data_IF_230337966617
#
_entry.id   IF_230337966617
#
_cell.length_a   1.000
_cell.length_b   1.000
_cell.length_c   1.000
_cell.angle_alpha   90.00
_cell.angle_beta   90.00
_cell.angle_gamma   90.00
#
_symmetry.space_group_name_H-M   'P 1'
#
loop_
_entity.id
_entity.type
_entity.pdbx_description
1 polymer ?
#
# COMPACT_ATOMS: atom_id res chain seq x y z
N UNK A 1 -31.60 -4.00 20.00
CA UNK A 1 -30.94 -4.98 20.09
C UNK A 1 -30.20 -4.79 18.85
N UNK A 2 -29.35 -4.84 18.78
CA UNK A 2 -28.13 -5.13 17.52
C UNK A 2 -28.03 -6.56 17.92
N UNK A 3 -28.10 -7.30 15.85
CA UNK A 3 -28.24 -8.67 16.15
C UNK A 3 -26.47 -9.12 16.78
N UNK A 4 -26.46 -10.14 17.26
CA UNK A 4 -25.49 -10.63 17.44
C UNK A 4 -24.27 -11.45 16.69
N UNK A 5 -23.31 -9.86 16.44
CA UNK A 5 -22.40 -10.62 15.34
C UNK A 5 -21.81 -11.93 15.07
N UNK A 6 -21.29 -12.37 13.95
CA UNK A 6 -20.93 -13.44 13.69
C UNK A 6 -19.88 -13.54 14.18
N UNK A 7 -19.11 -15.08 14.53
CA UNK A 7 -17.83 -15.05 15.27
C UNK A 7 -17.02 -15.42 13.80
N UNK A 8 -15.75 -15.45 13.87
CA UNK A 8 -14.95 -15.92 12.77
C UNK A 8 -14.95 -17.49 12.63
N UNK A 9 -15.87 -18.07 12.95
CA UNK A 9 -16.09 -19.50 12.81
C UNK A 9 -17.02 -19.78 12.16
N UNK A 10 -18.23 -18.90 12.19
CA UNK A 10 -19.53 -18.53 11.44
C UNK A 10 -19.12 -17.87 10.11
N UNK A 11 -18.18 -17.00 10.10
CA UNK A 11 -18.16 -16.64 8.58
C UNK A 11 -17.41 -17.45 8.08
N UNK A 12 -16.40 -18.16 8.42
CA UNK A 12 -15.54 -19.60 7.83
C UNK A 12 -16.37 -20.40 7.58
N UNK A 13 -17.41 -21.00 8.48
CA UNK A 13 -18.61 -21.64 7.58
C UNK A 13 -19.77 -21.04 6.92
N UNK A 14 -20.04 -19.86 6.75
CA UNK A 14 -20.87 -19.10 5.74
C UNK A 14 -19.83 -19.52 3.84
N UNK A 15 -19.24 -19.36 4.52
CA UNK A 15 -18.05 -19.12 3.29
C UNK A 15 -17.81 -20.46 2.55
N UNK A 16 -17.22 -21.39 3.35
CA UNK A 16 -17.21 -22.66 2.73
C UNK A 16 -18.63 -23.17 1.86
N UNK A 17 -20.01 -23.28 2.80
CA UNK A 17 -21.00 -23.03 2.32
C UNK A 17 -21.28 -22.61 0.65
N UNK A 18 -20.90 -21.15 0.43
CA UNK A 18 -20.91 -20.25 -0.49
C UNK A 18 -19.82 -20.46 -1.41
N UNK A 19 -18.71 -21.38 -1.39
CA UNK A 19 -17.58 -21.74 -2.13
C UNK A 19 -18.09 -22.49 -2.90
N UNK A 20 -18.99 -24.16 -1.83
CA UNK A 20 -19.20 -25.47 -2.51
C UNK A 20 -20.58 -24.66 -3.92
N UNK A 21 -21.03 -23.48 -3.98
CA UNK A 21 -21.91 -23.13 -4.96
C UNK A 21 -21.16 -22.44 -6.13
N UNK A 22 -19.76 -22.61 -6.17
CA UNK A 22 -18.91 -22.24 -6.82
C UNK A 22 -18.04 -23.34 -7.71
N UNK A 23 -17.12 -22.61 -8.79
CA UNK A 23 -15.83 -23.55 -9.44
C UNK A 23 -15.04 -23.99 -8.44
N UNK A 24 -14.78 -23.03 -7.16
CA UNK A 24 -13.57 -22.77 -6.30
C UNK A 24 -14.29 -23.52 -5.32
N UNK A 25 -14.80 -24.73 -5.17
CA UNK A 25 -15.07 -25.72 -3.98
C UNK A 25 -14.30 -26.10 -3.60
N UNK A 26 -13.80 -25.91 -2.12
CA UNK A 26 -12.33 -25.94 -0.86
C UNK A 26 -12.75 -27.55 -0.92
N UNK A 27 -11.31 -28.37 -0.83
CA UNK A 27 -11.21 -28.97 0.08
C UNK A 27 -11.12 -29.06 1.39
N UNK A 28 -9.93 -27.45 1.91
CA UNK A 28 -9.66 -27.21 2.89
C UNK A 28 -9.81 -25.40 3.18
N UNK A 29 -10.08 -24.79 4.46
CA UNK A 29 -9.90 -23.08 3.66
C UNK A 29 -9.33 -22.92 5.13
N UNK A 30 -8.48 -22.27 5.44
CA UNK A 30 -7.28 -22.34 6.66
C UNK A 30 -7.33 -20.66 7.00
N UNK A 31 -7.39 -19.73 8.16
CA UNK A 31 -6.93 -18.56 8.15
C UNK A 31 -5.84 -18.57 7.49
N UNK A 32 -5.68 -17.08 6.71
CA UNK A 32 -4.11 -16.69 7.01
C UNK A 32 -3.87 -15.70 7.52
N UNK A 33 -2.71 -15.24 8.04
CA UNK A 33 -2.23 -14.56 9.15
C UNK A 33 -2.09 -13.08 8.35
N UNK A 34 -2.62 -12.03 8.69
CA UNK A 34 -1.99 -11.04 7.67
C UNK A 34 -3.15 -9.86 7.73
N UNK A 35 -3.11 -8.88 7.21
CA UNK A 35 -4.85 -7.83 7.25
C UNK A 35 -5.23 -7.67 8.88
N UNK A 36 -6.11 -6.20 8.37
CA UNK A 36 -6.93 -5.68 9.33
C UNK A 36 -8.21 -5.97 9.20
N UNK A 37 -8.62 -5.61 7.95
CA UNK A 37 -10.17 -4.96 8.48
C UNK A 37 -10.99 -6.74 7.12
N UNK A 38 -10.13 -7.07 6.81
CA UNK A 38 -10.80 -8.68 5.97
C UNK A 38 -10.24 -9.72 6.54
N UNK A 39 -11.22 -10.69 6.31
CA UNK A 39 -11.11 -12.05 6.85
C UNK A 39 -10.25 -13.01 5.81
N UNK A 40 -9.10 -13.60 5.63
CA UNK A 40 -8.47 -14.23 4.75
C UNK A 40 -8.38 -14.95 5.03
N UNK A 41 -8.33 -16.19 3.91
CA UNK A 41 -8.00 -17.52 4.11
C UNK A 41 -7.13 -17.76 3.11
N UNK A 42 -6.62 -19.08 3.03
CA UNK A 42 -6.08 -19.80 1.66
C UNK A 42 -7.13 -21.23 1.94
N UNK A 43 -7.49 -21.51 0.72
CA UNK A 43 -8.13 -22.20 -0.45
C UNK A 43 -7.59 -23.11 -0.95
N UNK A 44 -7.79 -24.49 -0.48
CA UNK A 44 -7.33 -25.83 -1.93
C UNK A 44 -8.39 -26.48 -2.50
N UNK A 45 -8.47 -26.55 -3.41
CA UNK A 45 -10.15 -26.69 -4.32
C UNK A 45 -9.91 -28.14 -4.60
N UNK A 46 -10.61 -28.50 -4.35
CA UNK A 46 -11.51 -30.23 -4.89
C UNK A 46 -11.36 -30.58 -6.01
N UNK A 47 -11.16 -29.79 -6.86
CA UNK A 47 -10.65 -29.84 -8.53
C UNK A 47 -10.57 -28.77 -8.54
N UNK A 48 -9.14 -28.88 -9.74
CA UNK A 48 -8.04 -28.11 -10.52
C UNK A 48 -9.26 -27.06 -11.41
N UNK A 49 -8.68 -25.40 -11.31
CA UNK A 49 -9.62 -24.70 -12.51
C UNK A 49 -8.87 -24.07 -13.25
N UNK A 50 -9.34 -24.66 -14.57
CA UNK A 50 -8.66 -23.44 -15.26
C UNK A 50 -8.44 -22.25 -15.63
N UNK A 51 -7.44 -21.49 -15.26
CA UNK A 51 -7.43 -20.38 -15.48
C UNK A 51 -8.03 -19.80 -16.95
N UNK A 52 -8.83 -18.78 -17.13
CA UNK A 52 -9.33 -18.40 -18.26
C UNK A 52 -8.47 -16.99 -19.15
N UNK A 53 -7.37 -17.37 -18.72
CA UNK A 53 -6.46 -16.79 -19.67
C UNK A 53 -5.59 -17.93 -20.53
N UNK A 54 -5.37 -17.45 -21.25
CA UNK A 54 -3.96 -17.88 -22.82
C UNK A 54 -3.39 -18.74 -21.84
N UNK A 55 -2.96 -18.96 -20.82
CA UNK A 55 -2.08 -19.51 -19.97
C UNK A 55 -2.18 -20.85 -19.93
N UNK A 56 -3.45 -21.16 -19.82
CA UNK A 56 -4.24 -22.61 -19.48
C UNK A 56 -3.19 -23.14 -18.15
N UNK A 57 -3.51 -22.14 -17.41
CA UNK A 57 -2.65 -22.50 -16.17
C UNK A 57 -3.75 -23.52 -14.92
N UNK A 58 -3.19 -24.40 -14.34
CA UNK A 58 -3.88 -25.36 -13.26
C UNK A 58 -4.14 -24.23 -12.34
N UNK A 59 -4.93 -24.03 -11.54
CA UNK A 59 -5.19 -23.89 -9.96
C UNK A 59 -6.13 -24.52 -9.44
N UNK A 60 -4.95 -24.96 -8.37
CA UNK A 60 -5.43 -25.72 -7.35
C UNK A 60 -5.70 -25.01 -6.17
N UNK A 61 -4.78 -24.02 -5.90
CA UNK A 61 -5.48 -23.07 -4.61
C UNK A 61 -5.49 -21.61 -4.55
N UNK A 62 -6.20 -21.40 -4.08
CA UNK A 62 -6.21 -19.11 -3.77
C UNK A 62 -6.61 -18.76 -2.71
N UNK A 63 -6.50 -17.31 -3.02
CA UNK A 63 -6.50 -16.75 -1.55
C UNK A 63 -8.27 -15.97 -1.80
N UNK A 64 -8.88 -16.14 -0.34
CA UNK A 64 -10.41 -16.30 -0.24
C UNK A 64 -10.48 -14.94 0.66
N UNK A 65 -10.51 -13.49 0.06
CA UNK A 65 -10.72 -12.59 1.19
C UNK A 65 -12.32 -12.57 0.62
N UNK A 66 -13.14 -11.68 2.22
CA UNK A 66 -14.10 -11.62 2.82
C UNK A 66 -14.14 -10.76 3.78
N UNK A 67 -14.94 -9.36 3.21
CA UNK A 67 -15.59 -7.94 3.84
C UNK A 67 -16.74 -8.30 4.78
N UNK A 68 -16.68 -7.76 5.80
CA UNK A 68 -17.35 -7.57 6.59
C UNK A 68 -18.00 -5.98 6.67
N UNK A 69 -19.05 -4.86 7.63
CA UNK A 69 -18.55 -3.87 7.93
C UNK A 69 -18.17 -3.31 8.98
N UNK A 70 -17.46 -4.11 9.36
CA UNK A 70 -15.70 -3.33 10.43
C UNK A 70 -14.92 -4.49 10.06
N UNK A 71 -14.06 -3.97 10.68
CA UNK A 71 -12.66 -4.82 10.90
C UNK A 71 -12.53 -6.13 11.47
N UNK A 72 -12.00 -7.22 10.84
CA UNK A 72 -11.94 -8.62 11.36
C UNK A 72 -11.02 -8.73 12.60
N UNK A 73 -9.94 -8.01 12.37
CA UNK A 73 -9.07 -8.35 13.72
C UNK A 73 -9.69 -7.37 15.13
N UNK A 74 -10.16 -6.46 14.52
CA UNK A 74 -10.83 -5.53 15.45
C UNK A 74 -12.48 -4.85 15.41
N UNK A 75 -13.35 -5.83 15.70
CA UNK A 75 -14.78 -6.15 15.36
C UNK A 75 -15.65 -5.06 15.89
N UNK A 76 -15.06 -4.38 16.69
CA UNK A 76 -15.49 -2.77 17.50
C UNK A 76 -15.73 -2.09 16.49
N UNK A 77 -14.42 -1.82 15.18
CA UNK A 77 -14.29 -0.82 14.75
C UNK A 77 -15.19 -1.16 13.49
N UNK A 78 -16.10 -0.22 12.74
CA UNK A 78 -16.77 0.07 11.83
C UNK A 78 -16.07 0.37 10.72
N UNK A 79 -16.06 -0.05 9.25
CA UNK A 79 -15.30 0.18 8.41
C UNK A 79 -16.18 0.25 7.44
N UNK A 80 -16.45 0.75 6.08
CA UNK A 80 -17.40 0.59 4.50
C UNK A 80 -16.65 -1.14 4.23
N UNK A 81 -17.64 -1.25 3.69
CA UNK A 81 -17.47 -3.09 2.83
C UNK A 81 -17.42 -2.49 1.52
N UNK A 82 -17.86 -1.66 1.06
CA UNK A 82 -17.53 -1.42 -0.77
C UNK A 82 -15.93 -0.89 -0.82
N UNK A 83 -15.17 -1.10 0.30
CA UNK A 83 -13.24 -1.43 -0.08
C UNK A 83 -13.33 -2.81 -0.39
N UNK A 84 -14.24 -3.34 -0.62
CA UNK A 84 -14.59 -5.07 -0.66
C UNK A 84 -14.25 -4.97 -2.66
N UNK A 85 -15.29 -3.79 -3.08
CA UNK A 85 -15.34 -3.90 -4.40
C UNK A 85 -14.36 -3.00 -5.25
N UNK A 86 -14.05 -2.13 -4.37
CA UNK A 86 -12.44 -1.56 -4.39
C UNK A 86 -11.70 -2.16 -5.41
N UNK A 87 -11.62 -3.37 -3.95
CA UNK A 87 -9.84 -4.28 -4.22
C UNK A 87 -10.20 -4.76 -5.58
N UNK A 88 -11.34 -5.58 -5.67
CA UNK A 88 -11.47 -6.28 -6.91
C UNK A 88 -11.62 -5.93 -8.27
N UNK A 89 -12.28 -4.32 -8.09
CA UNK A 89 -11.99 -3.31 -9.29
C UNK A 89 -10.89 -2.69 -9.94
N UNK A 90 -9.96 -2.70 -8.16
CA UNK A 90 -8.15 -2.49 -8.87
C UNK A 90 -7.28 -3.51 -9.33
N UNK A 91 -7.65 -4.60 -9.23
CA UNK A 91 -7.09 -6.12 -9.44
C UNK A 91 -7.34 -6.51 -11.02
N UNK A 92 -9.04 -6.35 -11.26
CA UNK A 92 -9.53 -6.40 -12.50
C UNK A 92 -8.42 -5.25 -13.66
N UNK A 93 -8.44 -4.08 -13.25
CA UNK A 93 -8.18 -3.02 -14.12
C UNK A 93 -6.82 -3.39 -14.52
N UNK A 94 -5.69 -3.34 -13.35
CA UNK A 94 -4.65 -4.03 -12.93
C UNK A 94 -4.14 -5.34 -13.96
N UNK A 95 -5.02 -6.08 -14.20
CA UNK A 95 -4.74 -6.97 -15.20
C UNK A 95 -4.98 -6.79 -16.37
N UNK A 96 -5.85 -6.17 -16.59
CA UNK A 96 -5.91 -5.69 -17.85
C UNK A 96 -4.98 -4.98 -18.50
N UNK A 97 -3.92 -4.27 -17.55
CA UNK A 97 -2.79 -3.35 -18.58
C UNK A 97 -1.63 -4.44 -18.16
N UNK A 98 -1.72 -5.51 -17.60
CA UNK A 98 -0.07 -6.80 -18.07
C UNK A 98 0.01 -6.62 -19.24
N UNK A 99 -0.65 -6.40 -20.19
CA UNK A 99 0.38 -6.59 -21.59
C UNK A 99 1.36 -5.42 -21.72
N UNK A 100 0.85 -3.95 -21.32
CA UNK A 100 1.50 -2.45 -21.25
C UNK A 100 2.66 -2.73 -20.33
N UNK A 101 2.36 -2.87 -19.83
CA UNK A 101 3.50 -3.08 -18.09
C UNK A 101 5.01 -3.57 -18.84
N UNK A 102 4.77 -4.38 -19.60
CA UNK A 102 5.97 -5.64 -20.18
C UNK A 102 7.04 -4.72 -20.46
N UNK A 103 6.81 -3.40 -20.53
CA UNK A 103 7.74 -2.89 -21.99
C UNK A 103 8.57 -2.06 -20.28
N UNK A 104 8.28 -1.49 -19.79
CA UNK A 104 8.90 -0.62 -18.86
C UNK A 104 9.79 -1.03 -17.96
N UNK A 105 9.62 -2.16 -17.01
CA UNK A 105 9.63 -3.15 -16.22
C UNK A 105 11.76 -3.37 -16.29
N UNK A 106 12.35 -2.98 -15.24
CA UNK A 106 14.03 -3.42 -14.94
C UNK A 106 14.31 -4.58 -15.31
N UNK A 107 15.41 -4.86 -15.96
CA UNK A 107 16.23 -5.87 -16.28
C UNK A 107 15.84 -7.15 -15.49
N UNK A 108 15.86 -6.67 -14.20
CA UNK A 108 15.72 -7.91 -12.62
C UNK A 108 14.57 -8.45 -12.16
N UNK A 109 13.23 -7.28 -12.13
CA UNK A 109 12.05 -7.36 -11.58
C UNK A 109 10.96 -7.49 -12.46
N UNK A 110 9.84 -7.89 -11.99
CA UNK A 110 8.58 -7.85 -12.46
C UNK A 110 7.38 -7.32 -11.81
N UNK A 111 6.97 -6.39 -11.84
CA UNK A 111 6.23 -5.51 -10.71
C UNK A 111 4.63 -6.41 -11.22
N UNK A 112 3.97 -6.51 -10.25
CA UNK A 112 2.73 -6.94 -10.76
C UNK A 112 1.68 -6.70 -9.35
N UNK A 113 0.09 -7.13 -9.85
CA UNK A 113 -0.82 -7.40 -8.78
C UNK A 113 -1.31 -9.27 -8.63
N UNK A 114 -1.84 -9.71 -7.84
CA UNK A 114 -2.38 -11.00 -7.72
C UNK A 114 -3.62 -10.69 -8.58
N UNK A 115 -3.97 -11.78 -9.70
CA UNK A 115 -5.43 -12.18 -9.65
C UNK A 115 -6.76 -12.12 -9.26
N UNK A 116 -8.05 -11.42 -10.07
CA UNK A 116 -9.32 -11.51 -8.87
C UNK A 116 -10.08 -12.40 -10.09
N UNK A 117 -10.31 -13.72 -9.66
CA UNK A 117 -10.52 -14.63 -10.59
C UNK A 117 -12.11 -14.76 -10.23
N UNK A 118 -12.50 -14.14 -8.93
CA UNK A 118 -14.15 -13.95 -8.73
C UNK A 118 -14.24 -13.06 -7.71
N UNK A 119 -15.78 -11.63 -8.06
CA UNK A 119 -16.31 -11.09 -7.24
C UNK A 119 -17.67 -11.26 -6.76
N UNK A 120 -17.62 -11.62 -5.78
CA UNK A 120 -19.47 -11.46 -5.43
C UNK A 120 -19.57 -10.43 -4.68
N UNK A 121 -20.09 -9.63 -5.49
CA UNK A 121 -21.22 -8.36 -4.44
C UNK A 121 -22.06 -8.88 -3.58
N UNK A 122 -22.64 -9.53 -3.48
CA UNK A 122 -23.76 -9.88 -2.33
C UNK A 122 -23.22 -10.57 -1.32
N UNK A 123 -21.86 -11.35 -1.69
CA UNK A 123 -21.39 -12.01 -0.36
C UNK A 123 -20.09 -11.11 -0.19
N UNK A 124 -19.90 -9.91 -0.77
CA UNK A 124 -18.99 -9.29 -0.36
C UNK A 124 -17.74 -10.19 -0.36
N UNK A 125 -17.52 -10.88 -1.42
CA UNK A 125 -16.44 -11.90 -1.36
C UNK A 125 -15.66 -12.11 -2.59
N UNK A 126 -14.30 -11.80 -2.15
CA UNK A 126 -12.77 -12.41 -3.37
C UNK A 126 -12.44 -13.36 -3.51
N UNK A 127 -12.35 -14.23 -4.59
CA UNK A 127 -11.25 -15.22 -4.85
C UNK A 127 -10.29 -14.97 -5.84
N UNK A 128 -9.17 -15.05 -5.42
CA UNK A 128 -7.46 -14.15 -6.03
C UNK A 128 -6.46 -15.36 -5.97
N UNK A 129 -5.89 -14.82 -6.62
CA UNK A 129 -4.18 -15.76 -6.97
C UNK A 129 -3.20 -16.19 -5.59
N UNK A 130 -3.25 -17.21 -5.69
CA UNK A 130 -2.56 -17.42 -4.08
C UNK A 130 -1.00 -17.27 -4.91
N UNK A 131 -0.45 -16.61 -3.46
CA UNK A 131 1.44 -16.61 -4.54
C UNK A 131 2.17 -17.74 -2.96
N UNK A 132 2.19 -18.35 -3.23
CA UNK A 132 3.20 -18.99 -2.31
C UNK A 132 4.90 -19.16 -2.52
N UNK A 133 5.50 -18.98 -0.96
CA UNK A 133 6.83 -18.92 -0.74
C UNK A 133 7.22 -17.71 -0.99
N UNK A 134 6.16 -16.61 -0.47
CA UNK A 134 6.30 -15.12 -0.71
C UNK A 134 6.64 -14.39 0.21
N UNK A 135 7.48 -13.32 0.99
CA UNK A 135 7.35 -12.84 2.05
C UNK A 135 7.24 -10.97 1.34
N UNK A 136 6.46 -10.48 2.77
CA UNK A 136 6.91 -9.15 2.18
C UNK A 136 7.91 -8.57 3.11
N UNK A 137 8.15 -7.35 2.42
CA UNK A 137 9.30 -6.86 1.60
C UNK A 137 9.44 -5.90 3.39
N UNK A 138 8.74 -5.39 3.82
CA UNK A 138 9.18 -5.13 5.69
C UNK A 138 10.50 -6.77 6.41
N UNK A 139 9.65 -7.88 6.05
CA UNK A 139 10.17 -9.08 6.87
C UNK A 139 11.12 -8.67 6.59
N UNK A 140 12.00 -9.18 4.73
CA UNK A 140 12.92 -8.84 4.06
C UNK A 140 13.81 -8.07 4.77
N UNK A 141 13.33 -7.07 4.95
CA UNK A 141 14.06 -5.58 4.99
C UNK A 141 14.82 -5.60 6.99
N UNK A 142 13.88 -6.21 7.27
CA UNK A 142 14.06 -6.34 8.89
C UNK A 142 15.22 -7.59 8.98
N UNK A 143 14.94 -9.21 8.46
CA UNK A 143 15.75 -9.72 8.61
C UNK A 143 17.35 -9.38 7.93
N UNK A 144 17.74 -8.47 7.61
CA UNK A 144 18.66 -8.14 6.64
C UNK A 144 19.74 -7.59 7.82
N UNK A 145 18.79 -7.26 9.13
CA UNK A 145 19.68 -6.41 10.38
C UNK A 145 20.71 -7.62 10.95
N UNK A 146 20.87 -9.11 10.25
CA UNK A 146 21.13 -10.14 11.23
C UNK A 146 22.96 -9.83 10.44
N UNK A 147 23.30 -9.37 9.52
CA UNK A 147 24.56 -9.27 8.86
C UNK A 147 24.76 -7.80 7.58
N UNK A 148 25.84 -7.53 7.86
CA UNK A 148 26.44 -5.67 7.25
C UNK A 148 25.72 -6.18 5.54
N UNK A 149 25.71 -5.71 4.86
CA UNK A 149 24.95 -5.87 3.63
C UNK A 149 26.76 -5.54 2.53
N UNK A 150 26.36 -7.08 1.81
CA UNK A 150 27.65 -6.33 0.24
C UNK A 150 26.70 -6.13 -0.79
N UNK A 151 27.29 -5.58 -1.66
CA UNK A 151 27.19 -4.68 -2.44
C UNK A 151 26.69 -4.92 -3.87
N UNK A 152 26.42 -6.15 -3.42
CA UNK A 152 25.28 -7.26 -4.59
C UNK A 152 24.15 -6.93 -4.06
N UNK A 153 23.74 -7.05 -2.50
CA UNK A 153 23.09 -6.98 -1.51
C UNK A 153 22.18 -5.56 -1.74
N UNK A 154 23.00 -4.97 -1.54
CA UNK A 154 22.62 -3.09 -1.54
C UNK A 154 22.08 -2.55 -2.84
N UNK A 155 22.91 -3.62 -4.03
CA UNK A 155 22.02 -3.08 -5.69
C UNK A 155 20.81 -3.65 -5.69
N UNK A 156 20.46 -4.91 -5.13
CA UNK A 156 19.11 -5.71 -4.74
C UNK A 156 18.13 -5.15 -4.43
N UNK A 157 18.74 -4.18 -3.23
CA UNK A 157 17.58 -3.21 -2.71
C UNK A 157 17.15 -2.22 -3.42
N UNK A 158 17.97 -1.54 -4.47
CA UNK A 158 17.70 -0.71 -5.16
C UNK A 158 17.19 -0.61 -5.85
N UNK A 159 17.27 -1.88 -6.76
CA UNK A 159 16.29 -2.09 -7.81
C UNK A 159 14.72 -2.64 -7.44
N UNK A 160 15.05 -3.30 -6.19
CA UNK A 160 13.57 -3.28 -5.68
C UNK A 160 12.87 -1.99 -5.35
N UNK A 161 13.30 -1.21 -5.27
CA UNK A 161 12.69 0.58 -4.77
C UNK A 161 12.36 0.56 -6.07
N UNK A 162 13.41 0.80 -6.80
CA UNK A 162 13.38 1.52 -8.55
C UNK A 162 11.52 0.79 -9.17
N UNK A 163 12.19 -0.31 -9.34
CA UNK A 163 10.86 -0.91 -9.78
C UNK A 163 9.12 -0.63 -9.62
N UNK A 164 9.74 -0.83 -8.09
CA UNK A 164 8.31 -0.72 -7.48
C UNK A 164 7.98 1.38 -7.37
N UNK A 165 8.62 2.04 -7.88
CA UNK A 165 8.67 3.35 -7.77
C UNK A 165 7.80 3.44 -9.64
N UNK A 166 8.85 3.21 -10.17
CA UNK A 166 7.75 3.09 -11.49
C UNK A 166 6.48 2.25 -11.91
N UNK A 167 6.53 1.35 -11.11
CA UNK A 167 4.92 0.71 -11.23
C UNK A 167 4.08 1.25 -10.83
N UNK A 168 3.94 2.05 -9.73
CA UNK A 168 3.21 2.83 -8.74
C UNK A 168 2.94 3.99 -9.37
N UNK A 169 4.26 4.66 -10.10
CA UNK A 169 4.00 5.80 -10.91
C UNK A 169 3.24 5.57 -12.19
N UNK A 170 3.39 4.39 -13.17
CA UNK A 170 2.47 4.49 -14.30
C UNK A 170 1.06 4.14 -13.92
N UNK A 171 0.85 3.50 -12.44
CA UNK A 171 -0.51 3.15 -12.20
C UNK A 171 -1.19 4.72 -12.20
N UNK A 172 -0.57 5.18 -11.43
CA UNK A 172 -0.71 6.89 -10.65
C UNK A 172 -1.15 7.86 -12.28
N UNK A 173 -0.15 7.58 -13.42
CA UNK A 173 -0.30 8.27 -14.47
C UNK A 173 -1.24 7.70 -15.19
N UNK A 174 -2.11 6.36 -15.84
CA UNK A 174 -2.87 5.45 -16.25
C UNK A 174 -4.49 5.73 -15.45
N UNK A 175 -4.58 6.25 -14.06
CA UNK A 175 -5.46 6.94 -13.47
C UNK A 175 -6.09 7.76 -13.12
N UNK A 176 -5.41 8.85 -13.88
CA UNK A 176 -5.23 9.90 -13.49
C UNK A 176 -6.81 10.77 -14.20
N UNK A 177 -7.19 10.10 -15.26
CA UNK A 177 -8.47 10.32 -16.12
C UNK A 177 -9.60 9.77 -15.25
N UNK A 178 -9.48 9.25 -14.22
CA UNK A 178 -10.85 8.58 -13.35
C UNK A 178 -11.04 10.02 -12.18
N UNK A 179 -9.73 10.72 -11.53
CA UNK A 179 -9.97 11.87 -10.23
C UNK A 179 -10.36 12.35 -11.29
N UNK A 180 -10.56 13.01 -12.13
CA UNK A 180 -10.78 14.08 -13.21
C UNK A 180 -12.53 14.02 -13.60
N UNK A 181 -12.92 12.95 -13.48
CA UNK A 181 -14.05 12.93 -14.57
C UNK A 181 -14.02 12.39 -15.65
N UNK A 182 -13.12 12.54 -16.20
CA UNK A 182 -13.03 12.23 -17.41
C UNK A 182 -13.24 10.33 -18.17
N UNK A 183 -14.17 9.85 -17.15
CA UNK A 183 -14.07 8.37 -17.84
C UNK A 183 -15.13 8.67 -19.23
N UNK A 184 -14.92 9.02 -20.49
CA UNK A 184 -15.66 9.70 -21.12
C UNK A 184 -16.21 8.33 -22.09
N UNK A 185 -16.70 8.55 -22.94
CA UNK A 185 -17.54 7.52 -23.48
C UNK A 185 -16.13 7.17 -24.86
N UNK A 186 -15.90 5.45 -24.49
CA UNK A 186 -14.91 4.72 -25.19
C UNK A 186 -13.59 4.00 -24.11
N UNK A 187 -13.63 4.70 -22.90
CA UNK A 187 -12.78 4.26 -21.89
C UNK A 187 -12.83 2.84 -21.75
N UNK A 188 -11.77 2.07 -21.41
CA UNK A 188 -12.32 0.45 -20.90
C UNK A 188 -12.99 -0.01 -19.88
N UNK A 189 -13.90 -0.85 -20.02
CA UNK A 189 -14.94 -1.37 -19.19
C UNK A 189 -14.40 -1.78 -17.58
N UNK A 190 -13.36 -1.79 -17.73
CA UNK A 190 -12.25 -2.08 -16.27
C UNK A 190 -12.19 -0.61 -15.70
N UNK A 191 -11.84 0.31 -16.33
CA UNK A 191 -11.82 1.54 -15.82
C UNK A 191 -13.18 2.18 -15.23
N UNK A 192 -14.32 2.16 -16.23
CA UNK A 192 -15.14 2.42 -15.95
C UNK A 192 -15.63 1.75 -14.56
N UNK A 193 -15.73 0.57 -14.35
CA UNK A 193 -15.77 -0.66 -13.12
C UNK A 193 -15.10 0.38 -11.55
N UNK A 194 -13.55 0.33 -12.30
CA UNK A 194 -13.09 0.86 -11.48
C UNK A 194 -13.43 2.39 -10.44
N UNK A 195 -13.70 3.77 -11.29
CA UNK A 195 -14.60 4.70 -11.18
C UNK A 195 -15.99 4.51 -10.66
N UNK A 196 -16.55 3.65 -10.73
CA UNK A 196 -17.86 3.55 -10.08
C UNK A 196 -17.49 2.94 -8.56
N UNK A 197 -16.30 2.03 -8.43
CA UNK A 197 -16.21 1.27 -7.02
C UNK A 197 -15.15 2.75 -5.87
N UNK A 198 -14.43 2.99 -7.03
CA UNK A 198 -13.93 4.62 -5.51
C UNK A 198 -14.99 6.00 -5.63
N UNK A 199 -16.00 6.05 -6.22
CA UNK A 199 -17.06 6.84 -6.38
C UNK A 199 -18.01 6.11 -5.31
N UNK A 200 -17.85 5.01 -4.32
CA UNK A 200 -18.42 4.71 -3.73
C UNK A 200 -17.57 4.58 -2.47
N UNK A 201 -16.19 4.91 -1.89
CA UNK A 201 -15.82 4.93 -1.35
C UNK A 201 -15.20 5.80 -0.75
N UNK A 202 -15.96 6.77 -0.42
CA UNK A 202 -15.06 8.14 -0.17
C UNK A 202 -15.52 8.48 1.15
N UNK A 203 -15.51 7.31 2.53
CA UNK A 203 -15.63 6.68 3.57
C UNK A 203 -13.83 6.32 4.04
N UNK A 204 -13.27 6.14 2.49
CA UNK A 204 -11.85 5.58 2.96
C UNK A 204 -10.76 6.57 2.94
N UNK A 205 -11.49 8.08 2.12
CA UNK A 205 -10.56 9.17 2.08
C UNK A 205 -10.87 10.13 3.24
N UNK A 206 -12.24 9.96 4.08
CA UNK A 206 -12.05 10.40 5.16
C UNK A 206 -11.53 9.41 6.69
N UNK A 207 -11.25 8.36 6.27
CA UNK A 207 -10.54 7.67 7.72
C UNK A 207 -9.30 7.67 7.00
N UNK A 208 -8.45 8.01 5.69
CA UNK A 208 -7.16 8.05 5.29
C UNK A 208 -6.79 9.66 6.06
N UNK A 209 -7.75 10.48 5.90
CA UNK A 209 -7.50 11.79 6.57
C UNK A 209 -7.09 12.00 8.24
N UNK A 210 -8.51 11.11 8.59
CA UNK A 210 -8.00 11.17 9.93
C UNK A 210 -7.07 10.29 10.65
N UNK A 211 -6.38 9.50 9.83
CA UNK A 211 -5.24 8.50 10.14
C UNK A 211 -3.68 9.62 9.88
N UNK A 212 -3.85 10.17 9.08
CA UNK A 212 -3.13 10.88 8.61
C UNK A 212 -2.69 12.29 9.33
N UNK A 213 -3.79 13.82 9.23
CA UNK A 213 -3.79 13.97 9.59
C UNK A 213 -4.44 14.97 11.29
N UNK A 214 -5.37 13.94 11.59
CA UNK A 214 -5.73 14.00 13.09
C UNK A 214 -5.06 13.32 13.94
N UNK A 215 -4.26 11.81 13.38
CA UNK A 215 -3.26 11.74 14.93
C UNK A 215 -2.38 11.99 15.12
N UNK A 216 -1.94 12.69 13.46
CA UNK A 216 -0.82 14.13 13.67
C UNK A 216 -0.97 15.09 14.61
N UNK A 217 -2.10 15.55 14.52
CA UNK A 217 -2.11 16.98 16.07
C UNK A 217 -2.50 16.34 17.52
N UNK A 218 -3.23 14.87 17.74
CA UNK A 218 -2.84 14.34 18.57
C UNK A 218 -1.65 13.78 19.22
N UNK A 219 -0.47 14.19 18.12
CA UNK A 219 0.76 13.87 19.15
C UNK A 219 1.54 15.00 19.44
N UNK A 220 1.10 15.77 18.72
CA UNK A 220 1.47 17.22 20.00
C UNK A 220 1.15 17.15 21.61
N UNK A 221 -0.36 16.15 21.56
CA UNK A 221 -0.56 16.33 22.54
C UNK A 221 0.21 15.00 23.82
N UNK A 222 0.60 14.53 22.98
CA UNK A 222 1.59 12.95 23.59
C UNK A 222 2.90 13.63 23.89
N UNK A 223 3.57 14.32 22.73
CA UNK A 223 4.76 14.73 22.70
C UNK A 223 4.73 16.20 22.88
N UNK A 224 4.25 17.00 23.62
CA UNK A 224 4.41 18.72 23.63
C UNK A 224 5.78 19.02 23.68
N UNK A 225 6.86 18.31 24.75
CA UNK A 225 8.05 19.07 24.49
C UNK A 225 8.66 19.06 23.54
N UNK A 226 8.30 18.24 22.24
CA UNK A 226 9.22 17.75 20.80
C UNK A 226 8.29 19.03 19.78
N UNK A 227 6.76 18.60 20.11
CA UNK A 227 5.69 19.35 19.19
C UNK A 227 5.10 20.07 18.84
N UNK A 228 5.25 21.21 20.18
CA UNK A 228 4.49 22.45 20.54
C UNK A 228 4.81 23.29 19.43
N UNK A 229 6.15 23.83 19.50
CA UNK A 229 6.54 24.50 18.61
C UNK A 229 6.00 24.47 16.81
N UNK A 230 5.97 23.58 16.40
CA UNK A 230 5.20 22.92 15.10
C UNK A 230 4.06 22.60 15.00
N UNK A 231 2.89 22.99 15.93
CA UNK A 231 1.63 22.55 16.22
C UNK A 231 1.03 23.91 15.01
N UNK A 232 1.08 24.81 14.54
CA UNK A 232 0.61 26.05 13.49
C UNK A 232 1.24 25.10 12.18
N UNK A 233 2.05 24.62 11.66
CA UNK A 233 2.84 24.32 10.67
C UNK A 233 1.81 23.25 10.26
N UNK A 234 1.93 21.89 11.43
CA UNK A 234 0.52 20.55 11.41
C UNK A 234 -0.65 20.93 11.02
N UNK A 235 -1.23 22.01 11.58
CA UNK A 235 -2.74 22.53 10.89
C UNK A 235 -2.57 23.12 9.70
N UNK A 236 -1.59 24.05 9.05
CA UNK A 236 -1.70 24.01 7.73
C UNK A 236 -1.71 22.92 6.59
N UNK A 237 -0.95 21.74 6.86
CA UNK A 237 -0.64 20.41 6.50
C UNK A 237 -1.79 19.87 6.28
N UNK A 238 -2.67 19.63 7.26
CA UNK A 238 -3.72 19.29 7.67
C UNK A 238 -4.90 19.69 6.27
N UNK A 239 -4.84 21.45 7.05
CA UNK A 239 -5.83 22.02 6.13
C UNK A 239 -5.67 22.07 4.61
N UNK A 240 -4.02 21.77 4.21
CA UNK A 240 -4.03 21.47 2.64
C UNK A 240 -4.44 20.39 2.42
N UNK A 241 -4.06 19.58 3.27
CA UNK A 241 -4.58 17.76 2.69
C UNK A 241 -6.10 18.06 2.61
N UNK A 242 -6.93 18.55 2.95
CA UNK A 242 -8.66 18.13 3.74
C UNK A 242 -8.86 19.12 1.92
N UNK A 243 -8.43 20.55 1.78
CA UNK A 243 -8.13 20.77 0.66
C UNK A 243 -7.73 19.99 -0.81
N UNK A 244 -7.14 19.34 -0.56
CA UNK A 244 -7.15 18.19 -1.54
C UNK A 244 -7.54 17.39 -2.03
N UNK A 245 -8.43 16.80 -1.02
CA UNK A 245 -9.51 15.84 -0.66
C UNK A 245 -10.49 16.22 -1.34
N UNK A 246 -11.09 17.56 -0.60
CA UNK A 246 -12.24 18.59 -1.17
C UNK A 246 -12.69 18.81 -2.50
N UNK A 247 -11.13 20.02 -3.11
CA UNK A 247 -11.13 20.92 -4.23
C UNK A 247 -11.13 19.76 -4.81
N UNK A 248 -10.23 18.87 -5.01
CA UNK A 248 -9.19 18.10 -5.82
C UNK A 248 -7.63 18.85 -6.25
N UNK A 249 -7.26 18.10 -6.79
CA UNK A 249 -5.75 18.38 -6.91
C UNK A 249 -5.41 18.73 -8.31
N UNK A 250 -4.70 19.08 -9.31
CA UNK A 250 -3.96 19.10 -10.49
C UNK A 250 -3.36 17.88 -10.73
N UNK A 251 -2.92 17.41 -9.23
CA UNK A 251 -2.48 16.03 -9.39
C UNK A 251 -2.78 14.54 -9.15
N UNK A 252 -4.55 15.40 -8.72
CA UNK A 252 -5.25 14.00 -8.08
C UNK A 252 -5.21 13.14 -9.07
N UNK A 253 -4.86 11.49 -8.68
CA UNK A 253 -5.84 10.38 -9.34
C UNK A 253 -5.92 8.89 -8.10
N UNK A 254 -6.29 7.79 -9.11
CA UNK A 254 -6.10 6.98 -8.27
C UNK A 254 -4.86 6.40 -7.67
N UNK A 255 -4.72 6.73 -6.38
CA UNK A 255 -3.79 5.73 -4.90
C UNK A 255 -4.13 4.61 -4.99
N UNK A 256 -3.32 3.83 -4.29
CA UNK A 256 -3.37 2.37 -3.76
C UNK A 256 -3.78 2.97 -2.30
N UNK A 257 -3.25 4.04 -1.98
CA UNK A 257 -3.91 4.47 -0.21
C UNK A 257 -3.64 3.72 0.60
N UNK A 258 -2.53 2.69 0.83
CA UNK A 258 -1.24 1.97 1.68
C UNK A 258 -0.52 1.07 1.61
N UNK A 259 0.29 2.35 0.29
CA UNK A 259 1.62 1.03 -0.50
C UNK A 259 2.90 1.55 0.27
N UNK A 260 2.38 0.33 2.09
CA UNK A 260 3.86 0.33 2.15
C UNK A 260 4.71 -1.09 1.93
N UNK A 261 5.58 -1.12 2.44
CA UNK A 261 6.45 -2.31 2.71
C UNK A 261 5.90 -3.81 2.86
N UNK A 262 4.98 -3.53 3.62
CA UNK A 262 3.77 -4.54 4.28
C UNK A 262 3.25 -5.48 2.86
N UNK A 263 2.46 -4.48 2.31
CA UNK A 263 1.68 -4.67 1.15
C UNK A 263 2.33 -5.25 -0.26
N UNK A 264 4.13 -5.45 -0.24
CA UNK A 264 4.68 -5.75 -1.31
C UNK A 264 5.31 -6.82 -0.87
N UNK A 265 4.75 -8.29 -1.82
CA UNK A 265 5.40 -9.84 -1.71
C UNK A 265 6.17 -10.36 -3.12
N UNK A 266 7.31 -10.63 -2.15
CA UNK A 266 8.86 -11.15 -3.00
C UNK A 266 8.54 -12.23 -3.02
N UNK A 267 8.97 -12.97 -4.13
CA UNK A 267 9.27 -14.44 -3.87
C UNK A 267 10.63 -15.16 -3.44
N UNK A 268 10.60 -15.82 -2.59
CA UNK A 268 11.86 -16.28 -1.75
C UNK A 268 12.55 -17.10 -2.84
N UNK A 269 12.76 -16.96 -3.88
CA UNK A 269 13.60 -17.55 -5.11
C UNK A 269 14.67 -16.85 -5.30
N UNK A 270 16.31 -17.41 -5.01
CA UNK A 270 17.30 -17.12 -6.01
C UNK A 270 16.83 -17.17 -7.20
N UNK A 271 17.32 -16.31 -7.71
CA UNK A 271 17.65 -15.19 -8.93
C UNK A 271 18.53 -16.79 -9.74
N UNK A 272 17.26 -17.50 -10.69
CA UNK A 272 17.79 -18.33 -11.58
C UNK A 272 18.01 -17.82 -13.07
N UNK A 273 18.81 -17.73 -13.52
CA UNK A 273 19.67 -16.88 -15.13
C UNK A 273 18.30 -17.17 -15.83
N UNK A 274 18.21 -15.71 -16.24
CA UNK A 274 17.31 -15.31 -17.02
C UNK A 274 15.65 -15.07 -16.73
N UNK A 275 15.10 -15.16 -15.82
CA UNK A 275 14.04 -15.10 -14.71
C UNK A 275 14.20 -14.21 -14.41
N UNK A 276 13.01 -12.80 -14.56
CA UNK A 276 12.80 -11.58 -13.80
C UNK A 276 12.11 -12.47 -12.19
N UNK A 277 12.56 -11.96 -10.73
CA UNK A 277 12.16 -12.01 -9.65
C UNK A 277 10.84 -11.34 -9.56
N UNK A 278 9.95 -11.63 -9.19
CA UNK A 278 8.33 -11.26 -9.18
C UNK A 278 8.18 -10.72 -7.58
N UNK A 279 7.88 -9.64 -8.31
CA UNK A 279 7.22 -8.38 -7.16
C UNK A 279 5.76 -8.46 -7.21
N UNK A 280 4.89 -8.50 -5.74
CA UNK A 280 3.38 -8.41 -6.28
C UNK A 280 3.39 -7.81 -5.04
N UNK A 281 2.53 -6.72 -5.53
CA UNK A 281 1.69 -5.44 -4.95
C UNK A 281 0.17 -5.62 -4.33
N UNK A 282 -0.16 -5.90 -3.15
CA UNK A 282 -1.32 -6.31 -2.38
C UNK A 282 -2.10 -5.50 -1.87
N UNK A 283 -3.21 -6.01 -1.26
CA UNK A 283 -4.13 -5.29 -0.58
C UNK A 283 -4.83 -4.11 -1.00
N UNK A 284 -5.40 -3.72 -2.63
CA UNK A 284 -5.77 -2.65 -2.91
C UNK A 284 -7.18 -2.09 -2.40
N UNK A 285 -7.26 -1.91 -0.95
CA UNK A 285 -9.05 -2.16 -0.84
C UNK A 285 -9.20 -0.65 -0.12
N UNK A 286 -8.46 -0.18 0.17
CA UNK A 286 -8.02 1.32 0.08
C UNK A 286 -7.82 2.57 -0.61
N UNK A 287 -7.74 1.71 -2.05
CA UNK A 287 -7.49 2.23 -2.99
C UNK A 287 -8.86 3.69 -3.46
N UNK A 288 -8.77 4.77 -3.90
CA UNK A 288 -8.92 6.08 -3.54
C UNK A 288 -8.17 7.18 -4.38
N UNK A 289 -9.35 8.16 -4.77
CA UNK A 289 -8.81 9.71 -4.82
C UNK A 289 -8.01 10.14 -4.09
N UNK A 290 -6.44 10.34 -4.50
CA UNK A 290 -5.72 10.78 -3.82
C UNK A 290 -4.54 11.67 -4.50
N UNK A 291 -3.74 12.20 -3.69
CA UNK A 291 -2.39 12.96 -4.14
C UNK A 291 -0.96 11.61 -4.36
N UNK A 292 -0.68 11.35 -5.17
CA UNK A 292 0.63 10.88 -5.34
C UNK A 292 1.82 10.51 -4.11
N UNK A 293 1.63 11.72 -3.51
CA UNK A 293 2.29 12.29 -2.70
C UNK A 293 2.30 11.19 -1.29
N UNK A 294 1.20 10.84 -1.08
CA UNK A 294 0.45 9.97 0.11
C UNK A 294 0.77 8.35 -0.38
N UNK A 295 0.97 7.73 -1.46
CA UNK A 295 1.53 6.45 -1.31
C UNK A 295 3.33 6.85 -1.50
N UNK A 296 3.92 7.53 -1.88
CA UNK A 296 5.21 7.63 -2.23
C UNK A 296 5.64 7.73 -0.55
N UNK A 297 4.94 8.59 0.17
CA UNK A 297 5.41 9.39 1.50
C UNK A 297 5.26 7.90 2.76
N UNK A 298 4.31 6.94 2.52
CA UNK A 298 3.92 5.62 3.10
C UNK A 298 5.12 4.84 2.95
N UNK A 299 5.23 4.87 1.81
CA UNK A 299 6.53 3.31 1.67
C UNK A 299 7.59 4.17 2.10
N UNK A 300 8.09 5.29 1.46
CA UNK A 300 9.41 5.81 2.27
C UNK A 300 9.34 5.86 3.52
N UNK A 301 8.02 6.37 4.17
CA UNK A 301 8.16 6.29 5.74
C UNK A 301 8.32 5.40 6.72
N UNK A 302 7.69 4.15 5.93
CA UNK A 302 7.67 3.07 6.24
C UNK A 302 9.37 2.52 6.60
N UNK A 303 9.97 2.56 5.51
CA UNK A 303 11.05 2.27 5.31
C UNK A 303 12.13 3.28 5.87
N UNK A 304 11.99 4.01 6.26
CA UNK A 304 12.12 4.83 7.10
C UNK A 304 12.47 4.76 8.75
N UNK A 305 10.97 4.59 9.05
CA UNK A 305 10.60 4.43 10.72
C UNK A 305 11.36 2.87 11.01
N UNK A 306 11.44 2.25 10.03
CA UNK A 306 12.05 1.15 10.19
C UNK A 306 13.59 1.15 9.95
N UNK A 307 14.28 1.99 9.97
CA UNK A 307 15.64 2.40 9.70
C UNK A 307 16.00 2.77 11.06
N UNK A 308 15.12 4.17 11.05
CA UNK A 308 15.12 4.57 13.07
C UNK A 308 15.49 3.68 13.82
N UNK A 309 14.20 2.79 13.75
CA UNK A 309 14.21 1.93 14.79
C UNK A 309 15.02 0.71 14.66
N UNK A 310 15.66 0.32 14.07
CA UNK A 310 16.05 -1.46 13.85
C UNK A 310 17.22 -0.89 13.10
N UNK A 311 17.68 -0.11 12.57
CA UNK A 311 19.50 0.31 11.87
C UNK A 311 19.59 -0.13 10.45
N UNK A 312 18.29 -0.90 9.85
CA UNK A 312 18.29 -1.61 8.77
C UNK A 312 19.33 -0.75 7.11
N UNK A 313 19.81 -0.95 6.98
CA UNK A 313 20.23 -0.08 5.67
C UNK A 313 19.93 -1.17 4.71
N UNK A 314 19.29 -1.95 4.52
CA UNK A 314 18.21 -2.75 3.52
C UNK A 314 17.40 -1.45 2.90
N UNK A 315 16.73 -0.45 3.88
CA UNK A 315 15.48 0.08 4.03
C UNK A 315 16.20 1.40 3.26
N UNK A 316 17.04 1.75 3.22
CA UNK A 316 17.44 2.60 2.76
C UNK A 316 17.74 2.75 1.52
N UNK A 317 18.55 1.61 1.22
CA UNK A 317 18.74 1.03 -0.25
C UNK A 317 17.81 1.00 -1.40
N UNK A 318 16.53 0.62 -0.48
CA UNK A 318 15.08 0.58 -0.89
C UNK A 318 14.83 1.75 -1.30
N UNK A 319 14.65 3.10 -0.24
CA UNK A 319 14.67 4.60 -0.59
C UNK A 319 15.01 4.93 -1.82
N UNK A 320 16.75 5.08 -1.90
CA UNK A 320 17.54 5.51 -2.41
C UNK A 320 16.74 5.19 -4.45
N UNK A 321 16.94 3.64 -4.41
CA UNK A 321 16.25 3.02 -5.57
C UNK A 321 15.00 3.78 -6.07
N UNK A 322 13.70 3.19 -5.23
CA UNK A 322 12.98 3.81 -4.91
C UNK A 322 12.46 5.56 -5.89
N UNK A 323 13.66 6.24 -4.83
CA UNK A 323 14.01 7.80 -5.60
C UNK A 323 14.22 7.95 -6.67
N UNK A 324 15.32 7.24 -6.86
CA UNK A 324 15.36 6.92 -8.35
C UNK A 324 14.32 6.48 -9.42
N UNK A 325 14.03 5.64 -9.37
CA UNK A 325 12.62 5.11 -9.96
C UNK A 325 11.53 6.41 -10.27
N UNK A 326 11.59 7.22 -9.21
CA UNK A 326 10.22 8.53 -9.24
C UNK A 326 11.05 9.42 -10.51
N UNK A 327 11.99 9.08 -11.11
CA UNK A 327 12.44 10.12 -11.95
C UNK A 327 13.25 11.57 -11.41
N UNK A 328 13.37 12.96 -12.02
CA UNK A 328 13.33 14.14 -11.63
C UNK A 328 12.43 14.59 -11.53
N UNK A 329 12.12 15.31 -10.13
CA UNK A 329 10.93 15.52 -9.36
C UNK A 329 10.82 16.95 -9.94
N UNK A 330 9.69 17.61 -9.85
CA UNK A 330 9.59 19.19 -9.12
C UNK A 330 9.72 19.72 -7.89
N UNK A 331 10.56 20.46 -7.43
CA UNK A 331 10.95 20.51 -6.29
C UNK A 331 9.78 20.32 -5.25
N UNK A 332 8.68 21.81 -5.35
CA UNK A 332 7.08 21.49 -5.01
C UNK A 332 6.59 19.91 -4.64
N UNK A 333 6.99 18.75 -5.81
CA UNK A 333 6.40 17.74 -5.46
C UNK A 333 7.19 16.62 -4.76
N UNK A 334 8.72 17.00 -4.58
CA UNK A 334 9.31 16.13 -3.60
C UNK A 334 9.76 16.99 -2.44
N UNK A 335 9.46 18.20 -1.91
CA UNK A 335 8.94 18.67 -0.73
C UNK A 335 7.45 18.05 -0.13
N UNK A 336 6.30 17.64 -1.11
CA UNK A 336 4.79 17.30 -0.45
C UNK A 336 5.31 15.93 -0.26
N UNK A 337 6.34 15.24 -1.07
CA UNK A 337 6.30 13.82 -0.54
C UNK A 337 7.28 13.84 0.86
N UNK A 338 8.36 14.18 1.18
CA UNK A 338 9.22 14.76 1.88
C UNK A 338 8.20 14.74 3.16
N UNK A 339 6.83 16.10 2.88
CA UNK A 339 6.05 16.38 4.15
C UNK A 339 4.90 15.05 4.29
N UNK A 340 4.71 14.56 3.22
CA UNK A 340 4.23 12.96 3.30
C UNK A 340 4.75 11.90 4.55
N UNK A 341 6.19 11.49 4.67
CA UNK A 341 7.24 10.79 5.11
C UNK A 341 7.35 11.37 6.45
N UNK A 342 7.12 12.56 6.80
CA UNK A 342 7.09 13.05 8.40
C UNK A 342 5.61 12.63 8.80
N UNK A 343 4.59 13.27 7.66
CA UNK A 343 3.30 12.91 8.29
C UNK A 343 3.61 11.26 9.15
N UNK A 344 4.00 10.33 8.07
CA UNK A 344 4.02 8.79 8.29
C UNK A 344 4.55 8.77 9.76
N UNK A 345 5.59 9.02 9.52
CA UNK A 345 6.65 9.29 10.85
C UNK A 345 6.06 9.16 12.11
N UNK A 346 5.24 10.66 12.35
CA UNK A 346 4.33 10.78 13.32
C UNK A 346 3.13 10.27 13.56
N UNK A 347 2.38 9.90 12.35
CA UNK A 347 0.99 9.01 12.46
C UNK A 347 1.17 7.55 12.77
N UNK A 348 2.22 6.54 12.45
CA UNK A 348 2.30 5.49 12.19
C UNK A 348 3.57 4.86 13.18
N UNK A 349 4.52 5.47 12.67
CA UNK A 349 6.17 5.55 13.15
C UNK A 349 6.03 5.64 14.91
N UNK A 350 4.91 6.19 15.47
CA UNK A 350 4.91 6.46 16.79
C UNK A 350 4.25 5.05 17.37
N UNK A 351 3.57 4.38 16.71
CA UNK A 351 2.54 3.26 17.27
C UNK A 351 3.25 1.96 17.95
N UNK A 352 4.61 1.81 17.52
CA UNK A 352 5.61 0.94 17.98
C UNK A 352 5.56 0.54 19.33
N UNK A 353 4.92 -0.43 20.30
CA UNK A 353 4.51 -0.66 21.64
C UNK A 353 5.96 -1.23 21.70
N UNK A 354 6.87 -1.74 21.37
CA UNK A 354 8.07 -2.71 21.87
C UNK A 354 9.23 -1.75 21.70
N UNK A 355 9.19 -0.85 21.37
CA UNK A 355 10.44 0.49 21.18
C UNK A 355 10.32 1.37 22.74
N UNK A 356 11.70 2.16 22.90
CA UNK A 356 12.44 2.21 24.10
C UNK A 356 11.59 3.76 23.79
N UNK A 357 11.21 5.12 24.80
CA UNK A 357 11.20 5.98 24.45
C UNK A 357 12.22 7.17 24.09
N UNK A 358 13.23 7.05 24.33
CA UNK A 358 14.33 7.68 23.73
C UNK A 358 14.24 7.12 21.67
N UNK A 359 14.18 5.90 21.05
CA UNK A 359 13.84 5.52 20.18
C UNK A 359 13.03 6.18 19.78
N UNK A 360 11.72 6.50 20.09
CA UNK A 360 10.67 7.01 19.91
C UNK A 360 10.45 8.35 19.61
N UNK A 361 11.30 9.06 20.59
CA UNK A 361 11.52 10.14 20.24
C UNK A 361 12.31 10.96 19.51
N UNK A 362 13.34 9.65 18.93
CA UNK A 362 14.07 9.57 18.00
C UNK A 362 13.32 9.90 16.75
N UNK A 363 12.52 9.30 16.07
CA UNK A 363 11.25 9.25 15.15
C UNK A 363 10.40 10.02 14.94
N UNK A 364 9.65 11.54 16.33
CA UNK A 364 8.71 12.16 16.84
C UNK A 364 9.79 13.26 16.18
N UNK A 365 11.14 13.64 16.38
CA UNK A 365 11.80 14.82 15.86
C UNK A 365 12.06 14.37 14.74
N UNK A 366 12.57 13.74 14.28
CA UNK A 366 12.60 13.15 12.64
C UNK A 366 11.38 13.51 11.95
N UNK A 367 10.26 13.36 12.15
CA UNK A 367 8.58 13.62 11.72
C UNK A 367 8.86 15.17 11.47
N UNK A 368 9.00 15.77 12.86
CA UNK A 368 8.93 17.31 13.44
C UNK A 368 9.55 17.84 11.71
N UNK A 369 11.01 17.38 11.95
CA UNK A 369 12.13 18.28 11.37
C UNK A 369 11.60 17.87 10.15
N UNK A 370 11.51 16.71 9.38
CA UNK A 370 10.95 16.65 8.06
C UNK A 370 10.05 17.56 7.52
N UNK A 371 8.86 17.87 8.38
CA UNK A 371 7.89 18.17 7.94
C UNK A 371 8.06 19.78 8.13
N UNK A 372 8.03 20.32 9.19
CA UNK A 372 8.83 22.01 9.19
C UNK A 372 9.67 22.28 8.02
N UNK A 373 10.51 21.52 7.64
CA UNK A 373 11.69 22.09 6.78
C UNK A 373 10.83 21.77 5.69
N UNK A 374 10.18 20.77 5.25
CA UNK A 374 9.28 20.58 3.57
C UNK A 374 8.12 22.04 3.53
N UNK A 375 7.68 21.91 4.44
CA UNK A 375 6.71 23.05 4.71
C UNK A 375 7.02 24.41 4.91
N UNK A 376 8.55 25.05 5.15
CA UNK A 376 9.34 26.11 4.96
C UNK A 376 9.96 26.30 3.64
N UNK A 377 9.88 25.00 2.69
CA UNK A 377 10.45 25.10 1.37
C UNK A 377 12.14 25.13 1.45
N UNK A 378 12.71 24.40 2.59
CA UNK A 378 13.78 24.50 2.82
C UNK A 378 14.87 23.28 2.42
N UNK A 379 14.76 23.65 1.22
CA UNK A 379 15.52 22.30 0.46
C UNK A 379 17.15 21.58 0.69
N UNK A 380 17.96 22.90 1.71
CA UNK A 380 19.14 23.05 1.51
C UNK A 380 19.76 22.07 3.44
N UNK A 381 18.07 22.15 3.69
CA UNK A 381 18.68 21.11 4.97
C UNK A 381 18.36 19.53 4.69
N UNK A 382 17.63 19.22 3.30
CA UNK A 382 18.18 17.94 2.70
C UNK A 382 18.86 17.31 2.27
N UNK A 383 20.08 18.00 2.04
CA UNK A 383 21.30 18.14 1.12
C UNK A 383 22.23 16.51 1.93
N UNK A 384 22.36 16.91 3.23
CA UNK A 384 23.00 15.56 3.84
C UNK A 384 22.21 14.74 4.66
N UNK A 385 20.74 15.14 4.21
CA UNK A 385 19.70 14.06 4.87
C UNK A 385 19.44 12.72 4.36
N UNK A 386 18.80 11.70 4.87
CA UNK A 386 18.77 10.44 4.18
C UNK A 386 17.48 10.34 3.05
N UNK A 387 16.95 11.74 3.23
CA UNK A 387 15.58 11.66 2.25
C UNK A 387 16.29 12.88 0.72
N UNK A 388 17.43 13.10 1.38
CA UNK A 388 18.46 14.35 0.59
C UNK A 388 18.18 13.29 -1.24
N UNK A 389 18.01 11.85 -1.31
CA UNK A 389 17.87 11.42 -3.03
C UNK A 389 16.49 11.76 -3.38
N UNK A 390 15.07 12.57 -2.42
CA UNK A 390 14.47 13.09 -3.24
C UNK A 390 14.49 14.50 -4.09
N UNK A 391 15.85 14.76 -3.78
CA UNK A 391 16.31 16.12 -4.23
C UNK A 391 17.62 16.12 -5.60
N UNK A 392 18.20 15.29 -5.32
CA UNK A 392 19.60 15.11 -5.91
C UNK A 392 19.12 14.68 -7.44
N UNK A 393 18.84 15.61 -8.54
CA UNK A 393 19.93 15.26 -9.72
C UNK A 393 20.03 16.88 -10.42
#
# INVERSE_FOLDING_TARGET
>A
MAAPRETAEDVRSGLCAWMNTTVFKPVSLNPLTGGQSNFTYHAHLEQRVMAQDDSGRDISEVVVKHGEPYMARHPSNAITIDRCFVEAACLKHLHALKPLHHTSQSARYRVSTPECYLYDDKTKTQIQEYLPGTLDLKSIVLKSCEEPLGVVQEQHYRHIGRALAEYISQFHQNTSPVARGHAEEGTSPHLSTLHEAISRSSEMQDLKLMVNYDWLLERIEQFPDILKDAKDVFVRLREQGIDELKNGSAASTVIHGDFCPQNILIRDESPRDGKKTGLFVVDWENAQIGVPAMDHGEMIGELYSTWLYDGSDAGIHVIEGYTAGLGSLPVDVALRIAAQVGVHLLSFGTLAQDKSELQTDRVVREGRDIIVNSCKKDQAWFKDHVLGCLFTR
#
